data_IF_020372977611
#
_entry.id   IF_020372977611
#
_cell.length_a   1.000
_cell.length_b   1.000
_cell.length_c   1.000
_cell.angle_alpha   90.00
_cell.angle_beta   90.00
_cell.angle_gamma   90.00
#
_symmetry.space_group_name_H-M   'P 1'
#
loop_
_entity.id
_entity.type
_entity.pdbx_description
1 polymer ?
#
# COMPACT_ATOMS: atom_id res chain seq x y z
N UNK A 1 2.77 28.68 -28.34
CA UNK A 1 2.20 28.05 -27.14
C UNK A 1 1.77 26.60 -26.75
N UNK A 2 2.44 26.34 -25.73
CA UNK A 2 2.24 24.43 -25.63
C UNK A 2 0.69 24.72 -24.97
N UNK A 3 0.17 23.52 -25.72
CA UNK A 3 -0.96 23.17 -24.92
C UNK A 3 -1.00 22.76 -23.38
N UNK A 4 -1.59 22.93 -22.49
CA UNK A 4 -1.69 22.53 -21.19
C UNK A 4 -1.88 21.11 -20.88
N UNK A 5 -3.35 21.13 -21.56
CA UNK A 5 -4.10 19.58 -21.63
C UNK A 5 -3.06 18.77 -22.14
N UNK A 6 -2.32 18.56 -23.25
CA UNK A 6 -1.53 17.74 -23.68
C UNK A 6 -0.10 17.40 -22.81
N UNK A 7 0.36 18.54 -22.49
CA UNK A 7 1.34 18.64 -21.40
C UNK A 7 1.21 17.73 -20.07
N UNK A 8 -0.46 18.00 -19.61
CA UNK A 8 -1.00 17.34 -18.37
C UNK A 8 -1.01 15.75 -19.01
N UNK A 9 -1.56 15.38 -20.31
CA UNK A 9 -1.60 14.05 -20.21
C UNK A 9 -0.49 13.31 -20.24
N UNK A 10 0.81 14.10 -21.24
CA UNK A 10 1.74 13.32 -21.25
C UNK A 10 2.88 13.35 -19.69
N UNK A 11 2.38 14.29 -18.87
CA UNK A 11 2.75 13.51 -17.20
C UNK A 11 2.08 12.70 -16.85
N UNK A 12 1.00 12.84 -17.13
CA UNK A 12 0.26 11.52 -16.59
C UNK A 12 0.07 10.23 -16.95
N UNK A 13 0.69 10.10 -18.63
CA UNK A 13 1.02 8.86 -19.15
C UNK A 13 2.76 8.31 -18.35
N UNK A 14 3.06 9.58 -18.12
CA UNK A 14 4.86 9.32 -17.12
C UNK A 14 4.79 8.80 -16.42
N UNK A 15 3.65 9.43 -15.23
CA UNK A 15 3.36 8.89 -13.70
C UNK A 15 2.83 7.69 -13.91
N UNK A 16 2.03 7.06 -14.88
CA UNK A 16 1.34 5.86 -14.98
C UNK A 16 2.36 4.60 -15.30
N UNK A 17 3.35 5.44 -16.27
CA UNK A 17 4.43 4.42 -16.62
C UNK A 17 5.29 3.79 -15.42
N UNK A 18 5.41 5.18 -14.61
CA UNK A 18 6.36 4.87 -13.40
C UNK A 18 5.82 4.26 -12.31
N UNK A 19 4.58 4.11 -12.13
CA UNK A 19 3.65 3.33 -11.17
C UNK A 19 3.69 1.98 -11.50
N UNK A 20 3.52 1.95 -12.70
CA UNK A 20 3.47 0.28 -12.98
C UNK A 20 4.80 -0.50 -12.93
N UNK A 21 5.73 0.09 -13.94
CA UNK A 21 6.78 -0.63 -14.17
C UNK A 21 8.29 -0.62 -13.33
N UNK A 22 7.83 0.97 -12.33
CA UNK A 22 9.37 0.61 -11.03
C UNK A 22 8.55 0.78 -9.83
N UNK A 23 7.67 1.88 -9.17
CA UNK A 23 7.16 1.70 -8.34
C UNK A 23 6.34 0.86 -7.76
N UNK A 24 5.08 0.30 -8.30
CA UNK A 24 4.60 -0.90 -7.89
C UNK A 24 5.55 -2.51 -7.32
N UNK A 25 6.07 -2.59 -9.11
CA UNK A 25 6.91 -4.15 -8.51
C UNK A 25 7.87 -4.11 -6.98
N UNK A 26 8.33 -2.49 -7.00
CA UNK A 26 9.91 -2.48 -5.94
C UNK A 26 9.25 -2.48 -4.67
N UNK A 27 7.91 -2.04 -4.35
CA UNK A 27 6.83 -2.03 -3.09
C UNK A 27 6.42 -3.45 -3.12
N UNK A 28 5.71 -3.95 -4.28
CA UNK A 28 5.24 -5.31 -4.22
C UNK A 28 5.79 -6.77 -3.57
N UNK A 29 7.29 -6.14 -4.06
CA UNK A 29 8.61 -7.37 -3.71
C UNK A 29 9.16 -7.35 -2.22
N UNK A 30 8.72 -5.88 -1.79
CA UNK A 30 9.95 -5.36 -0.89
C UNK A 30 8.79 -5.08 0.60
N UNK A 31 7.54 -5.00 0.49
CA UNK A 31 7.29 -4.20 1.35
C UNK A 31 5.83 -4.83 2.19
N UNK A 32 5.83 -6.30 1.81
CA UNK A 32 4.72 -7.14 1.51
C UNK A 32 4.99 -8.30 3.00
N UNK A 33 3.92 -8.64 3.65
CA UNK A 33 4.35 -9.18 4.79
C UNK A 33 3.26 -10.79 4.36
N UNK A 34 3.91 -11.83 5.11
CA UNK A 34 2.89 -13.22 4.27
C UNK A 34 1.36 -12.89 4.97
N UNK A 35 1.10 -12.14 6.29
CA UNK A 35 0.01 -12.27 6.50
C UNK A 35 -0.73 -10.83 6.22
N UNK A 36 -0.59 -10.21 5.31
CA UNK A 36 -1.48 -9.24 4.62
C UNK A 36 -0.75 -8.17 4.82
N UNK A 37 -0.28 -7.62 5.80
CA UNK A 37 0.24 -6.71 6.09
C UNK A 37 1.33 -5.75 5.17
N UNK A 38 1.95 -4.80 5.38
CA UNK A 38 2.56 -4.19 4.89
C UNK A 38 3.69 -3.68 5.87
N UNK A 39 4.67 -3.50 5.65
CA UNK A 39 5.79 -2.95 5.97
C UNK A 39 5.36 -1.26 6.43
N UNK A 40 5.66 -0.71 7.21
CA UNK A 40 6.00 0.98 6.85
C UNK A 40 6.66 1.85 6.24
N UNK A 41 8.07 1.77 6.15
CA UNK A 41 8.53 1.78 4.87
C UNK A 41 9.23 1.13 4.42
N UNK A 42 10.28 1.23 3.22
CA UNK A 42 11.35 0.91 2.85
C UNK A 42 13.06 1.45 2.83
N UNK A 43 14.16 1.52 3.14
CA UNK A 43 14.73 2.21 2.64
C UNK A 43 15.15 2.86 1.98
N UNK A 44 16.40 3.99 1.23
CA UNK A 44 16.86 4.04 0.18
C UNK A 44 17.14 2.55 -0.52
N UNK A 45 17.51 1.84 0.33
CA UNK A 45 18.09 0.35 -0.74
C UNK A 45 17.31 -0.38 -0.94
N UNK A 46 15.64 0.26 -0.87
CA UNK A 46 14.47 -0.46 -1.14
C UNK A 46 14.27 -1.74 -0.60
N UNK A 47 14.94 -1.95 0.97
CA UNK A 47 15.07 -3.13 1.71
C UNK A 47 13.96 -2.44 2.74
N UNK A 48 12.81 -3.73 3.69
CA UNK A 48 11.55 -3.08 4.81
C UNK A 48 12.65 -2.31 5.91
N UNK A 49 12.05 -1.41 6.43
CA UNK A 49 12.61 -1.05 7.43
C UNK A 49 12.01 -1.87 8.86
N UNK A 50 13.19 -2.42 9.50
CA UNK A 50 12.21 -3.21 10.39
C UNK A 50 11.85 -3.15 11.70
N UNK A 51 10.48 -2.74 11.51
CA UNK A 51 9.79 -1.82 12.62
C UNK A 51 8.60 -2.84 12.62
N UNK A 52 8.03 -3.16 13.81
CA UNK A 52 7.06 -3.85 14.17
C UNK A 52 5.29 -3.42 13.90
N UNK A 53 5.48 -1.64 14.25
CA UNK A 53 4.81 -1.28 14.29
C UNK A 53 4.67 0.02 12.99
N UNK A 54 3.25 -0.20 12.47
CA UNK A 54 3.03 0.76 11.17
C UNK A 54 1.99 1.96 11.84
N UNK A 55 1.95 2.66 11.00
CA UNK A 55 0.18 3.88 10.96
C UNK A 55 -0.73 2.83 10.14
N UNK A 56 -1.59 3.12 10.47
CA UNK A 56 -3.03 2.60 10.11
C UNK A 56 -3.27 3.02 8.75
N UNK A 57 -3.00 4.61 8.71
CA UNK A 57 -3.39 4.65 6.96
C UNK A 57 -2.19 4.38 6.11
N UNK A 58 -0.98 3.99 6.68
CA UNK A 58 -0.04 3.30 5.61
C UNK A 58 -0.38 1.96 5.11
N UNK A 59 -1.44 1.25 5.50
CA UNK A 59 -1.85 -0.10 5.69
C UNK A 59 -2.96 -0.15 4.79
N UNK A 60 -4.34 1.40 4.64
CA UNK A 60 -4.98 1.20 3.77
C UNK A 60 -4.68 2.34 2.55
N UNK A 61 -3.44 2.66 2.59
CA UNK A 61 -2.93 3.40 1.35
C UNK A 61 -2.04 2.33 0.37
N UNK A 62 -1.33 1.50 1.07
CA UNK A 62 -1.18 0.29 0.08
C UNK A 62 -1.76 -0.46 -0.73
N UNK A 63 -3.32 -0.60 0.47
CA UNK A 63 -4.17 -1.72 -0.28
C UNK A 63 -4.79 -1.05 -1.98
N UNK A 64 -5.11 0.82 -1.39
CA UNK A 64 -5.70 1.45 -2.45
C UNK A 64 -4.41 1.20 -3.96
N UNK A 65 -2.75 1.70 -3.12
CA UNK A 65 -1.87 2.02 -4.15
C UNK A 65 -2.25 0.23 -5.10
N UNK A 66 -1.76 -0.55 -4.33
CA UNK A 66 -1.99 -1.80 -5.46
C UNK A 66 -3.08 -2.14 -6.26
N UNK A 67 -4.05 -1.79 -5.70
CA UNK A 67 -5.56 -1.78 -6.46
C UNK A 67 -5.37 -0.89 -7.83
N UNK A 68 -4.94 0.36 -7.46
CA UNK A 68 -4.95 1.55 -8.34
C UNK A 68 -4.12 0.79 -9.76
N UNK A 69 -2.57 0.16 -8.87
CA UNK A 69 -1.57 -0.16 -10.10
C UNK A 69 -2.10 -1.48 -10.69
N UNK A 70 -3.17 -2.43 -10.30
CA UNK A 70 -3.61 -3.57 -11.01
C UNK A 70 -4.44 -2.61 -12.13
N UNK A 71 -5.01 -1.77 -11.69
CA UNK A 71 -6.49 -1.33 -12.72
C UNK A 71 -5.37 -0.34 -13.86
N UNK A 72 -4.16 -0.10 -13.23
CA UNK A 72 -3.55 1.10 -14.63
C UNK A 72 -2.14 -0.49 -15.13
N UNK A 73 -2.19 -1.53 -15.37
CA UNK A 73 -1.56 -3.09 -15.80
C UNK A 73 -0.77 -3.28 -15.23
N UNK A 74 -0.44 -3.26 -13.89
CA UNK A 74 0.38 -3.97 -13.39
C UNK A 74 -0.18 -4.86 -12.59
N UNK A 75 0.14 -6.13 -13.38
CA UNK A 75 -1.08 -7.29 -13.57
C UNK A 75 -0.26 -8.87 -12.75
N UNK A 76 0.62 -8.48 -11.68
CA UNK A 76 0.91 -9.59 -11.02
C UNK A 76 -0.34 -10.70 -10.58
N UNK A 77 -0.13 -11.70 -11.10
CA UNK A 77 -0.73 -12.97 -10.80
C UNK A 77 -1.28 -12.84 -9.28
N UNK A 78 -0.16 -13.25 -8.60
CA UNK A 78 -0.19 -13.19 -7.08
C UNK A 78 -1.33 -12.11 -6.83
N UNK A 79 -1.04 -11.17 -7.45
CA UNK A 79 -1.99 -9.81 -6.73
C UNK A 79 -3.30 -9.38 -6.15
N UNK A 80 -4.20 -10.59 -6.85
CA UNK A 80 -5.96 -10.21 -6.68
C UNK A 80 -5.91 -11.19 -5.09
N UNK A 81 -4.95 -11.87 -4.98
CA UNK A 81 -5.64 -12.81 -3.81
C UNK A 81 -4.86 -12.19 -2.18
N UNK A 82 -4.00 -11.31 -2.82
CA UNK A 82 -2.92 -11.41 -1.64
C UNK A 82 -3.86 -9.75 -0.91
N UNK A 83 -3.74 -8.71 -1.92
CA UNK A 83 -4.98 -7.52 -1.98
C UNK A 83 -6.27 -8.01 -1.23
N UNK A 84 -6.86 -9.32 -1.00
CA UNK A 84 -7.88 -10.17 -0.96
C UNK A 84 -7.63 -9.92 0.63
N UNK A 85 -6.22 -10.42 1.09
CA UNK A 85 -6.04 -11.27 2.78
C UNK A 85 -5.26 -9.69 3.43
N UNK A 86 -5.02 -9.05 2.69
CA UNK A 86 -4.43 -7.69 2.96
C UNK A 86 -5.90 -6.84 3.66
N UNK A 87 -7.00 -6.54 2.83
CA UNK A 87 -8.26 -6.07 3.25
C UNK A 87 -8.95 -6.98 4.19
N UNK A 88 -8.88 -8.31 4.52
CA UNK A 88 -9.29 -8.74 5.12
C UNK A 88 -8.61 -8.58 6.79
N UNK A 89 -7.36 -8.35 6.46
CA UNK A 89 -6.85 -8.29 7.63
C UNK A 89 -6.80 -6.69 8.55
N UNK A 90 -6.35 -6.08 7.15
CA UNK A 90 -6.98 -4.87 7.59
C UNK A 90 -8.19 -4.47 8.24
N UNK A 91 -9.47 -4.94 7.96
CA UNK A 91 -10.75 -5.19 8.54
C UNK A 91 -10.52 -5.85 9.96
N UNK A 92 -9.81 -6.40 9.84
CA UNK A 92 -10.04 -7.51 11.42
C UNK A 92 -8.81 -6.87 12.54
N UNK A 93 -7.37 -6.08 12.19
CA UNK A 93 -6.96 -5.59 13.11
C UNK A 93 -6.37 -4.21 12.88
N UNK A 94 -7.16 -3.50 11.81
CA UNK A 94 -7.03 -1.72 12.05
C UNK A 94 -8.09 -0.75 12.42
N UNK A 95 -9.41 -1.76 12.62
CA UNK A 95 -10.19 -0.99 13.08
C UNK A 95 -10.66 -0.94 14.96
N UNK A 96 -10.83 0.35 15.36
CA UNK A 96 -11.53 0.14 17.10
C UNK A 96 -12.96 -0.70 17.02
N UNK A 97 -12.94 -0.71 18.30
CA UNK A 97 -14.17 -0.95 19.05
C UNK A 97 -15.70 -0.70 18.18
N UNK A 98 -15.18 0.65 17.68
CA UNK A 98 -16.65 1.51 17.38
C UNK A 98 -16.41 1.47 15.45
N UNK A 99 -15.53 0.49 15.00
CA UNK A 99 -15.46 0.41 13.58
C UNK A 99 -14.32 1.67 12.72
N UNK A 100 -13.95 2.56 13.44
CA UNK A 100 -13.19 3.68 12.98
C UNK A 100 -11.88 3.03 12.91
N UNK A 101 -10.83 3.41 12.27
CA UNK A 101 -9.52 3.09 11.76
C UNK A 101 -8.70 4.18 13.11
N UNK A 102 -7.93 2.87 13.71
CA UNK A 102 -7.00 2.97 15.21
C UNK A 102 -6.07 4.43 14.22
N UNK A 103 -4.66 4.29 15.03
CA UNK A 103 -3.76 5.36 14.52
C UNK A 103 -1.94 4.29 14.01
N UNK A 104 -2.52 3.35 14.84
CA UNK A 104 -0.99 2.47 14.50
C UNK A 104 -1.65 1.15 14.95
N UNK A 105 -0.97 0.66 14.17
CA UNK A 105 -1.20 -1.41 14.74
C UNK A 105 0.28 -2.16 14.73
N UNK A 106 0.57 -3.13 15.37
CA UNK A 106 1.57 -3.99 15.39
C UNK A 106 1.09 -4.61 14.41
N UNK A 107 1.90 -4.68 12.89
CA UNK A 107 1.81 -5.65 11.76
C UNK A 107 1.49 -7.23 11.85
N UNK A 108 2.89 -7.21 12.93
CA UNK A 108 3.26 -8.99 13.56
C UNK A 108 2.22 -9.87 13.91
N UNK A 109 1.26 -8.96 14.98
CA UNK A 109 0.49 -9.42 16.08
C UNK A 109 -1.03 -8.93 15.52
N UNK A 110 -0.75 -8.14 15.08
CA UNK A 110 -2.84 -7.58 14.46
C UNK A 110 -3.51 -7.55 15.41
N UNK A 111 -2.73 -6.09 16.17
CA UNK A 111 -2.82 -5.74 17.43
C UNK A 111 -3.07 -4.25 17.28
N UNK A 112 -4.25 -3.62 17.42
CA UNK A 112 -4.07 -1.70 17.71
C UNK A 112 -3.32 -1.71 19.13
N UNK A 113 -1.84 -0.79 18.85
CA UNK A 113 -1.50 -0.20 19.69
C UNK A 113 -1.47 1.24 19.96
N UNK A 114 -2.43 1.80 18.87
CA UNK A 114 -2.74 2.99 19.29
C UNK A 114 -4.37 3.29 18.42
N UNK A 115 -5.35 2.65 19.63
CA UNK A 115 -6.92 2.61 18.80
C UNK A 115 -7.37 4.28 18.84
N UNK A 116 -6.88 5.11 18.99
CA UNK A 116 -7.09 6.66 18.29
C UNK A 116 -7.57 6.95 17.50
N UNK A 117 -8.42 7.55 17.18
CA UNK A 117 -8.90 7.39 15.04
C UNK A 117 -7.93 8.66 14.42
#
# INVERSE_FOLDING_TARGET
>A
MKNPAKKLSRLATRYETWLREDSAPLWWKNDCLDNGAFYEALDFKGRPVPASRARVRVQARQIYSFALAWKLGFRKKSLPARLERSIERFLATCLGPEGLPGREVDIEQGVLTDPKP
#
